data_IF_970405015893
#
_entry.id   IF_970405015893
#
_cell.length_a   1.000
_cell.length_b   1.000
_cell.length_c   1.000
_cell.angle_alpha   90.00
_cell.angle_beta   90.00
_cell.angle_gamma   90.00
#
_symmetry.space_group_name_H-M   'P 1'
#
loop_
_entity.id
_entity.type
_entity.pdbx_description
1 polymer ?
#
# COMPACT_ATOMS: atom_id res chain seq x y z
N UNK A 1 -12.52 -34.39 -8.45
CA UNK A 1 -11.26 -33.86 -8.61
C UNK A 1 -10.77 -32.58 -7.98
N UNK A 2 -11.58 -31.28 -8.14
CA UNK A 2 -11.73 -30.16 -7.92
C UNK A 2 -11.66 -29.33 -6.68
N UNK A 3 -12.83 -30.61 -5.48
CA UNK A 3 -13.22 -30.15 -3.72
C UNK A 3 -11.88 -30.55 -3.03
N UNK A 4 -10.84 -31.03 -3.41
CA UNK A 4 -9.96 -31.51 -2.43
C UNK A 4 -8.84 -30.75 -2.38
N UNK A 5 -8.83 -29.52 -3.14
CA UNK A 5 -7.63 -28.67 -3.44
C UNK A 5 -8.50 -27.34 -2.20
N UNK A 6 -9.44 -27.38 -1.32
CA UNK A 6 -10.33 -26.46 -0.77
C UNK A 6 -9.97 -26.39 0.74
N UNK A 7 -9.19 -27.88 0.99
CA UNK A 7 -8.65 -28.29 2.62
C UNK A 7 -7.49 -27.87 2.80
N UNK A 8 -6.37 -27.39 1.77
CA UNK A 8 -5.40 -25.85 2.21
C UNK A 8 -5.79 -24.60 1.82
N UNK A 9 -6.07 -23.82 3.34
CA UNK A 9 -6.50 -22.35 2.95
C UNK A 9 -5.95 -21.57 2.14
N UNK A 10 -7.02 -21.23 1.25
CA UNK A 10 -6.17 -20.14 0.01
C UNK A 10 -5.69 -19.02 0.28
N UNK A 11 -4.27 -18.59 0.10
CA UNK A 11 -3.98 -17.53 -0.02
C UNK A 11 -5.16 -16.20 -0.10
N UNK A 12 -5.31 -15.55 1.09
CA UNK A 12 -6.20 -14.21 1.01
C UNK A 12 -6.24 -13.54 -0.06
N UNK A 13 -4.99 -12.88 -0.63
CA UNK A 13 -5.19 -12.96 -1.88
C UNK A 13 -5.63 -13.23 -3.14
N UNK A 14 -5.73 -14.69 -2.86
CA UNK A 14 -6.59 -15.61 -4.58
C UNK A 14 -8.03 -15.29 -4.12
N UNK A 15 -8.51 -15.12 -3.23
CA UNK A 15 -9.93 -15.37 -2.70
C UNK A 15 -10.44 -13.41 -3.03
N UNK A 16 -9.61 -12.03 -3.32
CA UNK A 16 -10.00 -11.24 -3.47
C UNK A 16 -10.88 -11.57 -5.33
N UNK A 17 -12.01 -10.37 -5.38
CA UNK A 17 -12.62 -10.36 -6.39
C UNK A 17 -12.08 -9.54 -8.03
N UNK A 18 -12.25 -10.28 -9.08
CA UNK A 18 -11.25 -9.27 -10.18
C UNK A 18 -11.82 -8.04 -10.03
N UNK A 19 -12.74 -7.34 -9.91
CA UNK A 19 -13.10 -5.44 -9.52
C UNK A 19 -12.22 -5.63 -8.60
N UNK A 20 -12.13 -5.45 -8.10
CA UNK A 20 -10.49 -5.08 -6.76
C UNK A 20 -9.77 -5.24 -7.40
N UNK A 21 -9.39 -6.57 -8.24
CA UNK A 21 -7.44 -6.41 -8.51
C UNK A 21 -7.66 -5.07 -9.28
N UNK A 22 -8.59 -4.85 -10.79
CA UNK A 22 -8.62 -3.86 -11.41
C UNK A 22 -8.60 -2.75 -10.83
N UNK A 23 -9.35 -2.10 -9.42
CA UNK A 23 -9.04 -0.95 -9.00
C UNK A 23 -7.72 -0.53 -8.80
N UNK A 24 -7.36 -1.78 -7.76
CA UNK A 24 -6.09 -1.60 -7.78
C UNK A 24 -4.96 -1.53 -8.40
N UNK A 25 -4.72 -2.04 -9.66
CA UNK A 25 -4.24 -1.68 -10.85
C UNK A 25 -4.12 -0.65 -11.49
N UNK A 26 -5.33 -0.34 -11.69
CA UNK A 26 -5.59 1.53 -12.39
C UNK A 26 -4.96 1.85 -11.28
N UNK A 27 -5.31 1.88 -9.69
CA UNK A 27 -4.92 3.38 -9.10
C UNK A 27 -3.08 3.47 -8.77
N UNK A 28 -2.67 2.22 -8.80
CA UNK A 28 -1.32 1.86 -8.94
C UNK A 28 -0.64 2.79 -9.93
N UNK A 29 -1.15 2.24 -11.25
CA UNK A 29 -1.02 2.50 -12.30
C UNK A 29 -0.79 4.23 -12.54
N UNK A 30 -1.75 4.86 -12.16
CA UNK A 30 -2.29 6.16 -12.45
C UNK A 30 -1.50 7.07 -11.55
N UNK A 31 -1.21 6.41 -10.35
CA UNK A 31 -0.94 7.29 -9.00
C UNK A 31 0.47 7.08 -8.67
N UNK A 32 1.00 5.77 -9.11
CA UNK A 32 2.47 5.20 -8.89
C UNK A 32 3.14 5.18 -9.79
N UNK A 33 2.65 5.23 -10.97
CA UNK A 33 3.52 4.69 -12.64
C UNK A 33 4.08 3.14 -12.12
N UNK A 34 3.50 2.22 -11.57
CA UNK A 34 3.87 1.16 -11.44
C UNK A 34 2.91 -0.16 -12.46
N UNK A 35 3.90 -0.84 -12.69
CA UNK A 35 3.16 -2.13 -13.79
C UNK A 35 2.40 -3.28 -13.06
N UNK A 36 1.86 -4.32 -13.70
CA UNK A 36 1.47 -5.31 -13.73
C UNK A 36 2.08 -6.49 -12.62
N UNK A 37 3.17 -6.10 -13.03
CA UNK A 37 4.66 -6.94 -12.62
C UNK A 37 4.60 -6.59 -10.93
N UNK A 38 4.35 -5.22 -10.67
CA UNK A 38 4.52 -5.20 -9.49
C UNK A 38 3.38 -6.25 -8.18
N UNK A 39 2.37 -6.01 -8.59
CA UNK A 39 1.39 -6.52 -8.06
C UNK A 39 1.40 -8.60 -8.29
N UNK A 40 1.78 -8.94 -9.14
CA UNK A 40 2.50 -10.16 -9.13
C UNK A 40 3.89 -10.79 -8.39
N UNK A 41 4.24 -9.60 -7.94
CA UNK A 41 5.20 -9.56 -6.99
C UNK A 41 5.42 -9.41 -5.56
N UNK A 42 3.96 -8.61 -5.30
CA UNK A 42 3.69 -8.06 -4.21
C UNK A 42 2.05 -8.90 -3.97
N UNK A 43 1.49 -10.09 -4.02
CA UNK A 43 0.00 -9.91 -4.17
C UNK A 43 -0.42 -9.58 -2.61
N UNK A 44 -0.04 -9.31 -1.59
CA UNK A 44 -1.01 -8.73 -0.26
C UNK A 44 -1.22 -7.36 -0.48
N UNK A 45 -0.57 -6.35 -1.35
CA UNK A 45 -1.07 -5.01 -2.09
C UNK A 45 -2.76 -5.49 -2.00
N UNK A 46 -3.15 -6.27 -2.78
CA UNK A 46 -4.64 -6.63 -3.23
C UNK A 46 -5.36 -6.73 -1.68
N UNK A 47 -4.98 -7.39 -0.46
CA UNK A 47 -5.89 -7.19 0.72
C UNK A 47 -6.62 -5.55 1.33
N UNK A 48 -5.30 -4.56 0.60
CA UNK A 48 -5.25 -3.40 1.24
C UNK A 48 -6.48 -2.87 1.05
N UNK A 49 -7.70 -1.89 1.69
CA UNK A 49 -8.32 -0.93 1.43
C UNK A 49 -7.71 -0.13 0.08
N UNK A 50 -8.51 0.26 -0.81
CA UNK A 50 -8.13 1.55 -2.25
C UNK A 50 -8.05 3.02 -1.64
N UNK A 51 -9.16 2.94 -1.11
CA UNK A 51 -9.25 4.77 -0.66
C UNK A 51 -8.98 4.60 0.66
N UNK A 52 -8.96 3.71 1.69
CA UNK A 52 -8.72 4.08 3.49
C UNK A 52 -6.92 4.27 3.27
N UNK A 53 -6.11 3.21 2.35
CA UNK A 53 -5.05 2.56 2.51
C UNK A 53 -3.87 2.58 1.42
N UNK A 54 -4.31 2.24 0.36
CA UNK A 54 -3.22 2.39 -0.70
C UNK A 54 -3.02 3.82 -1.52
N UNK A 55 -4.38 4.52 -1.13
CA UNK A 55 -4.02 6.06 -2.22
C UNK A 55 -3.11 6.74 -0.99
N UNK A 56 -3.74 6.60 0.20
CA UNK A 56 -2.91 7.98 1.11
C UNK A 56 -1.18 7.20 1.45
N UNK A 57 -0.81 5.78 1.20
CA UNK A 57 0.31 5.53 1.56
C UNK A 57 1.02 5.78 -0.17
N UNK A 58 0.45 5.67 -1.02
CA UNK A 58 1.30 6.04 -2.69
C UNK A 58 1.16 8.06 -2.57
N UNK A 59 0.25 8.47 -1.66
CA UNK A 59 0.98 9.92 -1.52
C UNK A 59 1.94 10.30 -0.76
N UNK A 60 2.26 9.74 -0.39
CA UNK A 60 3.66 9.95 1.31
C UNK A 60 4.63 9.34 0.71
N UNK A 61 4.35 8.30 -0.09
CA UNK A 61 5.61 7.47 -0.81
C UNK A 61 6.14 8.69 -1.93
N UNK A 62 4.78 9.54 -2.61
CA UNK A 62 5.21 10.56 -4.24
C UNK A 62 5.92 11.78 -2.93
N UNK A 63 5.39 11.84 -2.24
CA UNK A 63 5.65 13.28 -1.20
C UNK A 63 7.57 12.94 -0.89
N UNK A 64 7.33 11.76 -0.55
CA UNK A 64 8.74 12.01 0.11
C UNK A 64 9.04 11.37 -1.31
N UNK A 65 9.59 10.80 -1.91
CA UNK A 65 10.38 10.65 -3.40
C UNK A 65 10.43 11.96 -3.89
N UNK A 66 9.18 12.80 -4.13
CA UNK A 66 10.09 14.33 -4.77
C UNK A 66 10.33 15.53 -3.95
N UNK A 67 11.10 14.89 -2.60
CA UNK A 67 11.42 15.57 -1.87
C UNK A 67 12.79 14.67 -1.14
N UNK A 68 13.08 14.22 -1.69
CA UNK A 68 13.94 13.07 -2.07
C UNK A 68 14.42 12.51 -0.55
N UNK A 69 13.39 12.36 0.41
CA UNK A 69 13.15 11.81 1.73
C UNK A 69 13.54 10.08 1.84
N UNK A 70 13.57 9.60 0.65
CA UNK A 70 13.47 8.19 0.75
C UNK A 70 14.83 7.91 0.58
N UNK A 71 14.98 6.82 1.74
CA UNK A 71 15.91 6.02 2.21
C UNK A 71 16.27 4.85 0.83
N UNK A 72 17.25 4.47 0.86
CA UNK A 72 17.78 3.31 -0.32
C UNK A 72 17.15 2.34 -0.46
N UNK A 73 16.11 1.81 0.91
CA UNK A 73 16.16 0.75 1.36
C UNK A 73 14.42 0.54 1.19
N UNK A 74 14.08 1.98 0.75
CA UNK A 74 12.46 2.61 1.05
C UNK A 74 12.00 2.22 -0.29
N UNK A 75 11.32 1.29 -0.46
CA UNK A 75 10.35 1.20 -1.79
C UNK A 75 8.67 1.46 -1.57
N UNK A 76 7.77 1.57 -2.66
CA UNK A 76 6.55 1.48 -2.36
C UNK A 76 5.92 0.07 -2.14
N UNK A 77 6.55 -1.35 -2.02
CA UNK A 77 6.26 -1.98 -1.87
C UNK A 77 6.22 -2.09 -0.02
N UNK A 78 7.48 -1.65 0.42
CA UNK A 78 7.94 -1.87 2.11
C UNK A 78 6.58 -0.60 2.83
N UNK A 79 6.39 0.44 1.51
CA UNK A 79 5.05 1.59 2.08
C UNK A 79 4.05 0.66 2.42
N UNK A 80 3.99 -0.04 0.95
CA UNK A 80 2.29 -0.75 1.39
C UNK A 80 2.10 -1.79 2.25
N UNK A 81 3.39 -2.27 2.51
CA UNK A 81 3.21 -3.54 3.72
C UNK A 81 3.43 -2.90 5.11
N UNK A 82 3.65 -1.91 5.54
CA UNK A 82 4.15 -1.01 6.55
C UNK A 82 2.99 -0.90 7.34
N UNK A 83 2.65 -1.39 8.58
CA UNK A 83 1.76 -1.42 9.52
C UNK A 83 1.31 0.22 10.06
N UNK A 84 -0.07 0.91 9.88
CA UNK A 84 -0.03 2.42 9.88
C UNK A 84 0.33 3.18 11.09
N UNK A 85 0.61 2.48 12.22
CA UNK A 85 1.65 3.18 13.11
C UNK A 85 2.99 2.90 12.98
N UNK A 86 3.67 2.06 12.39
CA UNK A 86 4.70 2.15 11.88
C UNK A 86 5.24 3.03 10.85
N UNK A 87 4.38 3.20 9.82
CA UNK A 87 4.49 4.09 9.23
C UNK A 87 4.15 5.93 9.33
N UNK A 88 3.47 5.63 10.44
CA UNK A 88 3.34 7.36 11.18
C UNK A 88 4.41 7.70 11.90
N UNK A 89 4.98 6.41 12.50
CA UNK A 89 5.89 7.00 13.31
C UNK A 89 7.40 7.52 12.80
N UNK A 90 7.19 6.56 11.77
CA UNK A 90 8.50 6.41 10.55
C UNK A 90 8.79 7.88 9.59
N UNK A 91 7.35 8.15 8.96
CA UNK A 91 7.63 9.19 7.81
C UNK A 91 6.32 10.41 8.73
N UNK A 92 5.42 10.52 9.68
CA UNK A 92 4.89 11.09 10.02
C UNK A 92 5.13 12.27 10.84
N UNK A 93 6.07 11.59 11.57
CA UNK A 93 6.52 12.23 13.04
C UNK A 93 8.14 12.45 12.64
N UNK A 94 8.75 11.72 11.93
CA UNK A 94 9.73 12.17 11.24
C UNK A 94 10.35 13.41 10.53
N UNK A 95 8.87 13.43 9.11
CA UNK A 95 8.60 14.62 8.36
C UNK A 95 7.82 15.54 8.12
N UNK A 96 7.13 15.94 9.81
CA UNK A 96 5.76 16.23 9.76
C UNK A 96 6.31 17.84 9.78
N UNK A 97 7.75 18.13 10.16
CA UNK A 97 8.03 19.63 9.73
C UNK A 97 8.49 20.16 7.99
N UNK A 98 8.41 19.10 7.80
CA UNK A 98 8.87 18.93 6.02
C UNK A 98 7.74 18.62 5.00
N UNK A 99 6.58 17.87 5.51
CA UNK A 99 5.22 17.41 4.71
C UNK A 99 3.95 18.21 5.04
N UNK A 100 4.17 19.26 5.86
CA UNK A 100 3.33 19.86 6.04
C UNK A 100 1.92 19.13 6.44
N UNK A 101 0.91 19.41 7.46
CA UNK A 101 0.08 18.97 8.09
C UNK A 101 -0.98 18.39 7.03
N UNK A 102 -0.65 18.32 6.22
CA UNK A 102 -2.18 18.24 5.33
C UNK A 102 -1.93 16.45 4.85
N UNK A 103 -0.86 15.89 4.93
CA UNK A 103 -0.91 14.30 4.32
C UNK A 103 -1.19 12.92 5.21
N UNK A 104 -1.43 12.64 6.07
CA UNK A 104 -1.52 11.98 7.07
C UNK A 104 -3.61 11.46 7.46
N UNK A 105 -3.95 10.93 6.21
CA UNK A 105 -5.74 10.93 6.69
C UNK A 105 -5.33 9.16 7.09
N UNK A 106 -4.43 8.71 8.00
CA UNK A 106 -4.63 7.66 8.41
C UNK A 106 -5.09 7.95 9.66
N UNK A 107 -6.21 6.70 9.35
CA UNK A 107 -7.07 7.19 10.70
C UNK A 107 -6.76 6.06 12.02
N UNK A 108 -6.06 7.55 13.03
CA UNK A 108 -5.46 6.82 14.04
C UNK A 108 -7.18 6.42 15.13
N UNK A 109 -7.51 5.28 14.61
CA UNK A 109 -8.51 4.40 15.59
C UNK A 109 -7.85 3.27 16.25
N UNK A 110 -8.11 3.15 17.59
CA UNK A 110 -7.59 1.81 17.74
C UNK A 110 -6.28 2.25 18.82
N UNK A 111 -5.99 3.29 19.73
CA UNK A 111 -5.31 2.93 21.31
C UNK A 111 -5.96 1.73 22.34
#
# INVERSE_FOLDING_TARGET
MILSLYLGGCPPSLTISARKIKEVIEVLHRRANVDTSFIVNHPLVLLSSVENSLKPRIEIFNQLKSKNLLRRKTSLATICKLPEMKLIKRYAVSYSAQLGEVSFPLRAHSL
#
